data_IF_842869784158
#
_entry.id   IF_842869784158
#
_cell.length_a   1.000
_cell.length_b   1.000
_cell.length_c   1.000
_cell.angle_alpha   90.00
_cell.angle_beta   90.00
_cell.angle_gamma   90.00
#
_symmetry.space_group_name_H-M   'P 1'
#
loop_
_entity.id
_entity.type
_entity.pdbx_description
1 polymer ?
#
# COMPACT_ATOMS: atom_id res chain seq x y z
N UNK A 1 18.93 4.91 2.00
CA UNK A 1 17.68 4.38 3.26
C UNK A 1 16.88 3.69 2.08
N UNK A 2 15.83 2.79 3.43
CA UNK A 2 14.92 2.19 2.07
C UNK A 2 13.85 2.37 2.57
N UNK A 3 12.82 2.63 1.74
CA UNK A 3 11.69 2.93 1.90
C UNK A 3 10.34 2.13 0.65
N UNK A 4 9.18 1.29 1.59
CA UNK A 4 7.99 0.42 0.78
C UNK A 4 7.57 1.77 0.56
N UNK A 5 6.32 1.23 -0.51
CA UNK A 5 5.11 1.86 -0.69
C UNK A 5 4.21 0.57 -0.80
N UNK A 6 3.37 1.06 -0.18
CA UNK A 6 2.00 -0.08 -0.58
C UNK A 6 0.74 0.06 -1.43
N UNK A 7 0.78 0.29 -2.65
CA UNK A 7 -0.15 0.41 -3.51
C UNK A 7 -0.97 -0.68 -4.57
N UNK A 8 -1.06 -1.87 -3.44
CA UNK A 8 -1.53 -2.81 -3.87
C UNK A 8 -3.10 -2.34 -3.30
N UNK A 9 -4.36 -1.97 -4.82
CA UNK A 9 -5.22 -1.66 -3.92
C UNK A 9 -6.64 -2.75 -4.40
N UNK A 10 -7.30 -2.41 -3.74
CA UNK A 10 -8.79 -3.22 -4.10
C UNK A 10 -9.82 -2.06 -4.40
N UNK A 11 -10.80 -2.75 -5.66
CA UNK A 11 -11.36 -1.53 -6.45
C UNK A 11 -11.25 -0.22 -6.31
N UNK A 12 -9.94 0.36 -6.84
CA UNK A 12 -9.91 1.94 -6.97
C UNK A 12 -10.83 2.56 -7.60
N UNK A 13 -11.69 3.52 -6.57
CA UNK A 13 -12.38 4.60 -7.03
C UNK A 13 -11.59 5.69 -7.46
N UNK A 14 -11.90 5.95 -8.66
CA UNK A 14 -10.75 6.72 -10.05
C UNK A 14 -10.15 8.10 -8.61
N UNK A 15 -10.64 8.56 -7.52
CA UNK A 15 -9.27 9.00 -6.51
C UNK A 15 -8.22 8.47 -6.30
N UNK A 16 -8.18 7.24 -5.76
CA UNK A 16 -7.24 6.44 -5.19
C UNK A 16 -6.28 6.04 -6.11
N UNK A 17 -6.84 5.35 -7.42
CA UNK A 17 -5.65 4.95 -8.98
C UNK A 17 -5.21 6.18 -8.86
N UNK A 18 -6.32 7.37 -9.29
CA UNK A 18 -5.29 8.86 -9.19
C UNK A 18 -4.10 8.79 -9.17
N UNK A 19 -4.11 8.94 -6.91
CA UNK A 19 -3.22 9.50 -6.28
C UNK A 19 -2.22 8.53 -6.79
N UNK A 20 -2.32 7.20 -6.47
CA UNK A 20 -1.24 5.77 -7.09
C UNK A 20 -0.55 6.53 -7.87
N UNK A 21 -1.25 6.55 -9.17
CA UNK A 21 -0.35 6.53 -10.28
C UNK A 21 0.48 8.02 -10.31
N UNK A 22 -0.67 9.10 -10.04
CA UNK A 22 0.59 10.64 -9.64
C UNK A 22 1.58 10.40 -8.82
N UNK A 23 1.09 9.89 -7.64
CA UNK A 23 2.40 9.52 -6.70
C UNK A 23 3.70 8.89 -7.52
N UNK A 24 3.04 7.68 -8.15
CA UNK A 24 4.09 6.67 -8.54
C UNK A 24 5.11 7.94 -9.58
N UNK A 25 4.39 8.17 -10.09
CA UNK A 25 5.10 8.98 -11.60
C UNK A 25 5.32 10.52 -11.08
N UNK A 26 5.94 10.54 -9.71
CA UNK A 26 6.44 11.69 -9.24
C UNK A 26 7.47 11.43 -8.33
N UNK A 27 7.16 10.23 -7.72
CA UNK A 27 8.17 9.62 -6.93
C UNK A 27 10.04 9.63 -6.98
N UNK A 28 10.04 9.37 -8.59
CA UNK A 28 12.22 9.44 -9.38
C UNK A 28 12.48 10.83 -8.79
N UNK A 29 11.62 11.55 -8.59
CA UNK A 29 12.79 13.23 -8.62
C UNK A 29 12.40 13.13 -7.11
N UNK A 30 12.53 12.09 -6.05
CA UNK A 30 12.93 12.01 -4.95
C UNK A 30 14.50 11.42 -4.75
N UNK A 31 15.00 12.23 -3.46
CA UNK A 31 16.62 11.45 -3.13
C UNK A 31 16.88 10.36 -4.04
N UNK A 32 17.79 10.24 -4.59
CA UNK A 32 18.79 9.63 -6.04
C UNK A 32 18.78 8.31 -4.62
N UNK A 33 19.51 8.92 -3.67
CA UNK A 33 20.25 8.03 -2.75
C UNK A 33 19.42 7.04 -2.04
N UNK A 34 18.09 7.36 -2.31
CA UNK A 34 16.64 6.63 -1.28
C UNK A 34 16.56 5.21 -2.04
N UNK A 35 16.55 3.67 -2.09
CA UNK A 35 15.96 2.76 -2.72
C UNK A 35 14.72 2.52 -2.15
N UNK A 36 13.73 2.97 -3.27
CA UNK A 36 11.95 2.68 -3.33
C UNK A 36 11.67 1.45 -3.71
N UNK A 37 10.56 1.14 -2.96
CA UNK A 37 9.75 -0.50 -3.01
C UNK A 37 8.24 -0.23 -3.88
N UNK A 38 8.13 -0.40 -3.94
CA UNK A 38 6.64 -0.03 -4.84
C UNK A 38 5.97 -1.59 -5.03
N UNK A 39 4.60 -1.76 -4.01
CA UNK A 39 4.23 -2.89 -4.88
C UNK A 39 3.15 -2.48 -4.74
N UNK A 40 2.74 -3.10 -6.15
CA UNK A 40 1.96 -3.06 -6.95
C UNK A 40 1.10 -4.09 -7.79
N UNK A 41 -0.28 -3.94 -7.65
CA UNK A 41 -1.10 -5.00 -8.76
C UNK A 41 -0.53 -5.09 -10.33
N UNK A 42 -0.40 -5.87 -11.10
CA UNK A 42 0.13 -6.00 -12.52
C UNK A 42 -1.18 -5.32 -13.29
N UNK A 43 -2.32 -5.46 -13.08
CA UNK A 43 -2.98 -4.35 -13.78
C UNK A 43 -3.14 -2.90 -13.82
N UNK A 44 -2.00 -2.43 -13.24
CA UNK A 44 -1.83 -1.03 -12.67
C UNK A 44 -0.28 -0.58 -13.37
N UNK A 45 0.38 -1.65 -14.21
CA UNK A 45 1.58 -1.30 -14.72
C UNK A 45 2.00 -0.42 -15.84
N UNK A 46 0.34 -0.94 -16.74
CA UNK A 46 0.59 -0.17 -17.99
C UNK A 46 0.35 1.61 -17.73
N UNK A 47 -0.08 1.85 -16.48
CA UNK A 47 -0.57 3.42 -15.79
C UNK A 47 0.62 4.19 -15.52
N UNK A 48 2.10 3.55 -15.51
CA UNK A 48 3.05 3.55 -14.73
C UNK A 48 3.98 4.20 -15.52
N UNK A 49 4.76 5.29 -15.96
CA UNK A 49 5.93 5.83 -16.54
C UNK A 49 6.72 5.27 -16.60
N UNK A 50 7.53 4.67 -18.03
CA UNK A 50 8.02 4.10 -18.45
C UNK A 50 9.55 4.54 -17.90
N UNK A 51 9.58 6.36 -17.39
CA UNK A 51 10.60 6.66 -16.69
C UNK A 51 10.92 6.37 -15.32
N UNK A 52 9.95 5.69 -14.83
CA UNK A 52 9.91 5.41 -12.97
C UNK A 52 10.43 3.44 -12.99
N UNK A 53 9.70 2.87 -14.40
CA UNK A 53 10.33 1.38 -14.63
C UNK A 53 11.36 1.17 -14.47
N UNK A 54 11.99 1.89 -15.79
CA UNK A 54 13.87 2.02 -16.09
C UNK A 54 14.83 2.77 -14.76
N UNK A 55 13.62 3.36 -13.72
CA UNK A 55 14.91 3.61 -12.64
C UNK A 55 15.06 2.60 -11.84
N UNK A 56 16.89 2.99 -11.50
CA UNK A 56 17.72 2.30 -10.56
C UNK A 56 17.56 2.20 -9.82
N UNK A 57 17.22 3.37 -8.64
CA UNK A 57 16.44 3.44 -7.52
C UNK A 57 14.98 3.03 -6.85
N UNK A 58 14.46 2.50 -7.71
CA UNK A 58 12.74 2.32 -8.02
C UNK A 58 13.08 0.73 -8.31
N UNK A 59 12.04 0.01 -7.34
CA UNK A 59 12.02 -1.80 -7.37
C UNK A 59 10.38 -1.69 -7.43
N UNK A 60 10.45 -2.17 -8.57
CA UNK A 60 8.00 -2.30 -8.72
C UNK A 60 8.56 -3.68 -8.01
N UNK A 61 7.37 -4.11 -6.97
CA UNK A 61 7.36 -5.85 -6.99
C UNK A 61 5.79 -5.63 -6.85
N UNK A 62 5.64 -6.55 -8.35
CA UNK A 62 4.10 -6.72 -8.95
C UNK A 62 3.97 -7.90 -8.02
N UNK A 63 2.41 -7.95 -7.69
CA UNK A 63 1.61 -8.44 -7.18
C UNK A 63 0.38 -8.74 -8.05
N UNK A 64 -0.36 -10.25 -8.18
CA UNK A 64 -1.47 -10.85 -8.80
C UNK A 64 -2.53 -10.27 -8.58
N UNK A 65 -3.26 -9.81 -9.54
CA UNK A 65 -3.95 -9.40 -9.95
C UNK A 65 -5.53 -9.78 -8.63
N UNK A 66 -5.28 -11.20 -7.78
CA UNK A 66 -6.43 -11.25 -7.26
C UNK A 66 -6.25 -10.85 -5.90
N UNK A 67 -5.19 -10.53 -5.54
CA UNK A 67 -5.12 -8.99 -4.74
C UNK A 67 -5.23 -7.72 -4.30
N UNK A 68 -6.47 -7.45 -5.68
CA UNK A 68 -7.71 -6.78 -5.35
C UNK A 68 -8.84 -7.01 -5.02
N UNK A 69 -8.93 -8.20 -4.43
CA UNK A 69 -10.00 -8.65 -3.53
C UNK A 69 -10.11 -8.35 -2.28
N UNK A 70 -10.83 -7.67 -1.42
CA UNK A 70 -10.61 -7.31 -0.10
C UNK A 70 -10.20 -8.19 0.88
N UNK A 71 -10.38 -9.27 0.38
CA UNK A 71 -10.54 -10.39 1.63
C UNK A 71 -8.60 -10.93 2.02
N UNK A 72 -8.75 -11.15 0.27
CA UNK A 72 -6.61 -11.49 0.09
C UNK A 72 -5.70 -10.83 0.34
N UNK A 73 -6.25 -9.26 0.19
CA UNK A 73 -5.66 -8.03 0.27
C UNK A 73 -5.19 -8.26 1.73
N UNK A 74 -6.27 -8.17 2.79
CA UNK A 74 -6.22 -7.91 4.00
C UNK A 74 -5.23 -8.74 4.60
N UNK A 75 -5.32 -10.66 4.17
CA UNK A 75 -4.70 -11.13 4.17
C UNK A 75 -2.64 -11.22 4.12
N UNK A 76 -2.80 -11.04 2.67
CA UNK A 76 -1.46 -10.47 2.36
C UNK A 76 -0.87 -9.20 3.10
N UNK A 77 -1.83 -8.33 3.48
CA UNK A 77 -1.15 -7.01 3.88
C UNK A 77 -0.78 -7.50 5.17
N UNK A 78 -1.94 -8.81 5.90
CA UNK A 78 -1.31 -8.37 7.90
C UNK A 78 -0.23 -9.36 7.42
N UNK A 79 -0.40 -10.58 6.77
CA UNK A 79 0.43 -11.83 7.07
C UNK A 79 1.60 -11.69 6.41
N UNK A 80 1.76 -11.38 4.96
CA UNK A 80 2.60 -12.04 3.97
C UNK A 80 3.31 -10.49 3.95
N UNK A 81 3.13 -9.31 3.75
CA UNK A 81 3.73 -7.91 3.26
C UNK A 81 4.62 -7.28 4.98
N UNK A 82 4.53 -7.82 5.84
CA UNK A 82 5.66 -7.43 7.08
C UNK A 82 6.66 -8.63 6.57
N UNK A 83 6.64 -9.49 6.30
CA UNK A 83 7.44 -10.74 5.83
C UNK A 83 8.43 -10.38 4.90
N UNK A 84 8.08 -9.64 3.78
CA UNK A 84 8.59 -9.42 2.23
C UNK A 84 9.45 -8.01 2.74
N UNK A 85 8.54 -7.14 3.51
CA UNK A 85 9.35 -5.93 3.97
C UNK A 85 10.80 -6.25 5.10
N UNK A 86 10.63 -7.17 5.56
CA UNK A 86 12.00 -7.55 6.68
C UNK A 86 12.79 -8.25 5.54
N UNK A 87 12.31 -9.60 4.32
CA UNK A 87 13.08 -10.27 3.51
C UNK A 87 13.92 -9.01 2.89
N UNK A 88 13.76 -8.01 2.50
CA UNK A 88 14.25 -7.01 1.43
C UNK A 88 15.05 -5.75 2.33
N UNK A 89 14.70 -6.28 3.85
CA UNK A 89 15.39 -5.24 4.85
C UNK A 89 14.66 -3.81 4.86
N UNK A 90 13.82 -3.19 4.77
CA UNK A 90 12.80 -2.23 4.73
C UNK A 90 12.16 -1.85 6.51
N UNK A 91 12.85 -1.01 6.63
CA UNK A 91 12.40 -0.64 7.49
C UNK A 91 11.22 0.79 7.92
N UNK A 92 11.02 1.37 6.44
CA UNK A 92 9.85 2.21 6.87
C UNK A 92 8.64 2.15 5.95
N UNK A 93 7.71 1.75 6.08
CA UNK A 93 6.19 1.73 5.00
C UNK A 93 5.45 3.27 4.95
N UNK A 94 4.96 2.75 3.70
CA UNK A 94 3.92 4.41 3.54
C UNK A 94 2.92 3.24 2.98
N UNK A 95 1.58 3.36 3.88
CA UNK A 95 0.52 2.97 3.58
C UNK A 95 -0.74 4.24 3.09
N UNK A 96 -1.39 4.19 2.12
CA UNK A 96 -2.40 5.10 1.69
C UNK A 96 -3.85 4.23 1.62
N UNK A 97 -3.90 3.29 1.61
CA UNK A 97 -4.84 2.54 2.07
C UNK A 97 -5.96 2.61 3.64
N UNK A 98 -5.91 3.60 3.78
CA UNK A 98 -6.46 3.37 5.47
C UNK A 98 -6.68 2.18 6.31
N UNK A 99 -5.65 1.10 5.83
CA UNK A 99 -5.00 0.59 6.39
C UNK A 99 -3.94 0.00 6.61
N UNK A 100 -3.72 -0.70 7.78
CA UNK A 100 -1.48 -0.96 7.51
C UNK A 100 -1.48 -2.50 8.59
N UNK A 101 0.16 -2.91 8.47
CA UNK A 101 0.05 -4.33 9.00
C UNK A 101 0.07 -4.27 10.10
N UNK A 102 -0.56 -4.64 11.35
CA UNK A 102 -0.46 -4.78 12.84
C UNK A 102 0.83 -5.42 13.06
N UNK A 103 1.93 -6.29 12.49
CA UNK A 103 2.75 -7.16 12.79
C UNK A 103 3.88 -6.23 12.28
N UNK A 104 3.88 -5.04 11.65
CA UNK A 104 5.01 -4.30 11.81
C UNK A 104 5.39 -3.73 12.77
N UNK A 105 4.49 -3.34 14.05
CA UNK A 105 5.26 -2.97 14.92
C UNK A 105 5.88 -3.60 15.90
N UNK A 106 5.88 -5.00 15.45
CA UNK A 106 6.57 -6.47 16.22
C UNK A 106 7.51 -6.31 15.66
N UNK A 107 7.54 -6.02 14.06
CA UNK A 107 9.18 -6.41 13.17
C UNK A 107 10.26 -5.12 13.28
N UNK A 108 9.89 -4.01 13.97
CA UNK A 108 10.38 -2.80 14.26
C UNK A 108 10.59 -2.10 13.07
N UNK A 109 9.32 -2.28 11.97
CA UNK A 109 8.92 -1.59 10.56
C UNK A 109 7.70 0.04 11.08
N UNK A 110 8.86 1.05 10.80
CA UNK A 110 8.16 1.90 11.24
C UNK A 110 6.89 1.91 9.76
N UNK A 111 5.67 2.41 9.89
CA UNK A 111 4.61 2.10 8.97
C UNK A 111 3.89 4.18 9.52
N UNK A 112 4.04 4.93 8.07
CA UNK A 112 2.99 6.05 7.85
C UNK A 112 1.87 5.45 7.26
N UNK A 113 0.74 5.38 8.20
CA UNK A 113 -0.47 5.49 7.22
C UNK A 113 -1.05 6.76 6.80
N UNK A 114 -1.62 7.13 5.57
CA UNK A 114 -2.58 7.73 5.26
C UNK A 114 -3.82 7.64 5.14
N UNK A 115 -4.73 8.79 5.73
CA UNK A 115 -6.16 8.32 5.86
C UNK A 115 -6.80 9.25 5.02
N UNK A 116 -7.36 8.89 3.37
CA UNK A 116 -8.07 9.83 2.92
C UNK A 116 -9.60 9.87 3.27
N UNK A 117 -10.02 9.27 4.14
CA UNK A 117 -11.27 9.46 5.03
C UNK A 117 -11.34 8.83 6.57
N UNK A 118 -12.18 9.94 7.38
CA UNK A 118 -12.39 9.36 8.56
C UNK A 118 -13.92 8.71 9.02
N UNK A 119 -14.29 9.02 7.73
CA UNK A 119 -15.94 8.35 7.53
C UNK A 119 -16.05 7.02 8.21
N UNK A 120 -15.23 6.10 7.96
CA UNK A 120 -15.46 4.31 8.47
C UNK A 120 -15.68 4.53 10.18
N UNK A 121 -14.69 5.86 10.98
CA UNK A 121 -14.73 5.59 12.22
C UNK A 121 -15.72 6.51 12.84
N UNK A 122 -16.01 7.65 12.39
CA UNK A 122 -17.41 8.91 12.66
C UNK A 122 -18.80 8.11 12.01
N UNK A 123 -18.89 7.45 10.67
CA UNK A 123 -20.12 6.96 10.54
C UNK A 123 -20.46 5.43 10.60
N UNK A 124 -19.71 4.98 11.31
CA UNK A 124 -19.63 3.50 11.38
C UNK A 124 -20.41 2.22 11.12
N UNK A 125 -21.76 3.00 12.09
CA UNK A 125 -22.89 2.30 11.59
C UNK A 125 -23.97 2.65 10.36
N UNK A 126 -23.08 3.51 9.79
CA UNK A 126 -24.35 3.82 8.29
C UNK A 126 -23.32 3.53 7.00
N UNK A 127 -21.93 2.66 7.43
CA UNK A 127 -21.27 2.17 6.27
C UNK A 127 -21.83 0.49 5.79
N UNK A 128 -22.04 0.65 4.13
CA UNK A 128 -22.52 -0.66 4.18
C UNK A 128 -20.92 -1.22 4.16
N UNK A 129 -20.91 -2.37 4.24
CA UNK A 129 -20.43 -3.56 4.22
C UNK A 129 -19.88 -4.66 4.79
N UNK A 130 -19.18 -5.56 4.79
CA UNK A 130 -18.99 -6.54 6.06
C UNK A 130 -18.78 -6.33 6.86
N UNK A 131 -18.82 -7.28 7.84
CA UNK A 131 -18.89 -7.31 9.25
C UNK A 131 -17.64 -7.46 9.73
N UNK A 132 -16.58 -8.68 9.06
CA UNK A 132 -15.11 -8.10 8.92
C UNK A 132 -14.57 -7.01 8.46
N UNK A 133 -14.60 -6.10 7.83
CA UNK A 133 -13.94 -5.04 7.21
C UNK A 133 -14.49 -4.25 8.35
N UNK A 134 -15.64 -3.91 8.84
CA UNK A 134 -15.96 -2.87 9.79
C UNK A 134 -15.28 -3.68 11.39
N UNK A 135 -14.80 -4.72 11.73
CA UNK A 135 -14.20 -4.56 13.13
C UNK A 135 -12.77 -4.80 12.82
N UNK A 136 -12.11 -4.66 11.56
CA UNK A 136 -10.69 -4.30 11.39
C UNK A 136 -10.54 -2.74 11.52
N UNK A 137 -11.62 -2.10 10.98
CA UNK A 137 -11.75 -0.21 11.39
C UNK A 137 -11.74 -0.10 12.47
N UNK A 138 -12.74 -0.61 13.15
CA UNK A 138 -12.41 -0.69 15.20
C UNK A 138 -11.60 -0.38 15.69
N UNK A 139 -10.75 -1.54 15.39
CA UNK A 139 -10.03 -1.66 16.33
C UNK A 139 -8.38 -1.30 15.97
N UNK A 140 -8.71 0.07 15.48
CA UNK A 140 -7.28 0.79 14.74
C UNK A 140 -7.64 2.63 15.27
#
# INVERSE_FOLDING_TARGET
MKIAFDFVATNLGSGTKTYIINFCNKIYKLNKNTEIYIFICKNYLAEIDSTIQSSSNIKLIIKPNYLSNAFFRIFWMQFILPFELKYFKIKNLYSPMNLSPILNKILNIKTILVLHSNLPWKYFNLMPGNYLRNLFTKKL
#
